data_IF_081749883933
#
_entry.id   IF_081749883933
#
_cell.length_a   1.000
_cell.length_b   1.000
_cell.length_c   1.000
_cell.angle_alpha   90.00
_cell.angle_beta   90.00
_cell.angle_gamma   90.00
#
_symmetry.space_group_name_H-M   'P 1'
#
loop_
_entity.id
_entity.type
_entity.pdbx_description
1 polymer ?
2 non-polymer ?
3 non-polymer ?
4 water ?
#
# COMPACT_ATOMS: atom_id res chain seq x y z
N UNK A 28 2.45 -23.70 -18.04
CA UNK A 28 2.38 -23.75 -16.58
C UNK A 28 1.89 -22.40 -16.03
N UNK A 29 1.08 -22.46 -14.98
CA UNK A 29 0.42 -21.29 -14.46
C UNK A 29 0.95 -20.94 -13.08
N UNK A 30 2.23 -21.17 -12.85
CA UNK A 30 2.78 -20.90 -11.53
C UNK A 30 2.84 -19.42 -11.27
N UNK A 31 2.96 -19.07 -10.00
CA UNK A 31 3.27 -17.70 -9.64
C UNK A 31 4.63 -17.28 -10.17
N UNK A 32 5.59 -18.21 -10.21
CA UNK A 32 6.91 -17.87 -10.73
C UNK A 32 6.81 -17.41 -12.18
N UNK A 33 5.88 -17.96 -12.94
CA UNK A 33 5.76 -17.62 -14.35
C UNK A 33 4.97 -16.34 -14.61
N UNK A 34 4.32 -15.78 -13.60
CA UNK A 34 3.76 -14.44 -13.75
C UNK A 34 4.86 -13.46 -14.16
N UNK A 35 4.48 -12.47 -14.97
CA UNK A 35 5.48 -11.55 -15.50
C UNK A 35 6.24 -10.84 -14.39
N UNK A 36 7.56 -10.82 -14.52
CA UNK A 36 8.42 -10.14 -13.57
C UNK A 36 8.54 -8.66 -13.92
N UNK A 37 8.88 -7.89 -12.90
CA UNK A 37 9.09 -6.45 -12.97
C UNK A 37 10.27 -6.10 -12.09
N UNK A 38 10.82 -4.91 -12.32
CA UNK A 38 11.88 -4.40 -11.44
C UNK A 38 11.39 -4.28 -10.02
N UNK A 39 10.19 -3.71 -9.84
CA UNK A 39 9.59 -3.56 -8.52
C UNK A 39 9.38 -4.92 -7.86
N UNK A 40 8.67 -5.83 -8.52
CA UNK A 40 8.45 -7.14 -7.94
C UNK A 40 9.74 -7.88 -7.62
N UNK A 41 10.73 -7.79 -8.53
CA UNK A 41 11.99 -8.50 -8.31
C UNK A 41 12.77 -7.93 -7.13
N UNK A 42 12.69 -6.61 -6.93
CA UNK A 42 13.40 -6.00 -5.80
C UNK A 42 12.82 -6.48 -4.48
N UNK A 43 11.48 -6.53 -4.40
CA UNK A 43 10.83 -7.04 -3.19
C UNK A 43 11.16 -8.52 -2.99
N UNK A 44 11.10 -9.30 -4.07
CA UNK A 44 11.34 -10.73 -3.97
C UNK A 44 12.76 -11.02 -3.55
N UNK A 45 13.73 -10.29 -4.12
CA UNK A 45 15.12 -10.50 -3.77
C UNK A 45 15.35 -10.14 -2.31
N UNK A 46 14.71 -9.09 -1.82
CA UNK A 46 14.87 -8.72 -0.43
C UNK A 46 14.31 -9.80 0.49
N UNK A 47 13.09 -10.27 0.21
CA UNK A 47 12.47 -11.31 1.04
C UNK A 47 13.31 -12.58 1.06
N UNK A 48 13.78 -13.03 -0.11
CA UNK A 48 14.48 -14.30 -0.18
C UNK A 48 15.88 -14.21 0.40
N UNK A 49 16.53 -13.05 0.31
CA UNK A 49 17.78 -12.86 1.05
C UNK A 49 17.54 -12.94 2.55
N UNK A 50 16.48 -12.28 3.04
CA UNK A 50 16.16 -12.37 4.47
C UNK A 50 15.95 -13.82 4.88
N UNK A 51 15.19 -14.58 4.08
CA UNK A 51 14.88 -15.96 4.43
C UNK A 51 16.12 -16.84 4.41
N UNK A 52 17.04 -16.60 3.47
CA UNK A 52 18.28 -17.38 3.46
C UNK A 52 19.19 -17.06 4.64
N UNK A 53 19.00 -15.92 5.31
CA UNK A 53 19.79 -15.65 6.51
C UNK A 53 19.18 -16.29 7.76
N UNK A 54 17.98 -16.82 7.68
CA UNK A 54 17.31 -17.45 8.82
C UNK A 54 17.60 -18.95 8.81
N UNK A 55 17.61 -19.56 10.00
CA UNK A 55 17.96 -20.97 10.09
C UNK A 55 16.75 -21.89 10.03
N UNK A 56 15.64 -21.47 9.45
CA UNK A 56 14.43 -22.26 9.56
C UNK A 56 14.30 -23.18 8.37
N UNK A 57 14.21 -24.50 8.58
CA UNK A 57 14.12 -25.43 7.45
C UNK A 57 12.88 -25.22 6.60
N UNK A 58 11.74 -24.95 7.25
CA UNK A 58 10.42 -24.98 6.61
C UNK A 58 10.25 -23.93 5.52
N UNK A 59 11.04 -22.87 5.53
CA UNK A 59 10.76 -21.69 4.70
C UNK A 59 10.98 -21.99 3.23
N UNK A 60 9.90 -21.96 2.44
CA UNK A 60 10.00 -22.06 1.00
C UNK A 60 10.34 -20.74 0.34
N UNK A 61 10.56 -20.80 -0.97
CA UNK A 61 10.87 -19.61 -1.74
C UNK A 61 9.63 -18.75 -1.95
N UNK A 62 9.82 -17.42 -1.92
CA UNK A 62 8.74 -16.46 -2.08
C UNK A 62 8.82 -15.84 -3.47
N UNK A 63 7.67 -15.64 -4.10
CA UNK A 63 7.55 -14.91 -5.36
C UNK A 63 6.71 -13.67 -5.14
N UNK A 64 7.22 -12.53 -5.61
CA UNK A 64 6.51 -11.27 -5.50
C UNK A 64 6.26 -10.79 -6.91
N UNK A 65 5.00 -10.56 -7.23
CA UNK A 65 4.63 -10.18 -8.58
C UNK A 65 3.77 -8.94 -8.51
N UNK A 66 4.17 -7.91 -9.26
CA UNK A 66 3.26 -6.83 -9.62
C UNK A 66 2.33 -7.36 -10.70
N UNK A 67 1.04 -7.40 -10.40
CA UNK A 67 0.05 -7.99 -11.30
C UNK A 67 -0.83 -6.95 -11.95
N UNK A 68 -0.80 -5.69 -11.51
CA UNK A 68 -1.55 -4.64 -12.17
C UNK A 68 -0.82 -3.32 -11.97
N UNK A 69 -0.96 -2.44 -12.96
CA UNK A 69 -0.24 -1.17 -12.99
C UNK A 69 -0.95 -0.33 -14.04
N UNK A 70 -1.57 0.77 -13.60
CA UNK A 70 -2.32 1.61 -14.52
C UNK A 70 -2.31 3.03 -13.98
N UNK A 71 -2.55 3.99 -14.88
CA UNK A 71 -2.54 5.40 -14.53
C UNK A 71 -3.96 5.91 -14.32
N UNK A 72 -4.15 6.65 -13.24
CA UNK A 72 -5.46 7.12 -12.84
C UNK A 72 -5.34 8.57 -12.37
N UNK A 73 -6.49 9.18 -12.11
CA UNK A 73 -6.54 10.49 -11.50
C UNK A 73 -7.50 10.43 -10.31
N UNK A 74 -7.18 11.12 -9.23
CA UNK A 74 -8.13 11.34 -8.14
C UNK A 74 -8.66 12.76 -8.24
N UNK A 75 -9.97 12.91 -8.25
CA UNK A 75 -10.59 14.22 -8.39
C UNK A 75 -10.89 14.79 -7.02
N UNK A 76 -10.65 16.09 -6.87
CA UNK A 76 -11.01 16.79 -5.64
C UNK A 76 -12.52 16.83 -5.54
N UNK A 77 -13.06 16.33 -4.43
CA UNK A 77 -14.52 16.18 -4.26
C UNK A 77 -15.21 17.54 -4.18
N UNK A 78 -16.56 17.60 -4.32
CA UNK A 78 -17.20 18.90 -4.63
C UNK A 78 -16.99 19.99 -3.60
N UNK A 79 -16.97 19.67 -2.31
CA UNK A 79 -16.81 20.72 -1.31
C UNK A 79 -15.44 21.37 -1.41
N UNK A 80 -14.38 20.56 -1.36
CA UNK A 80 -13.04 21.10 -1.54
C UNK A 80 -12.86 21.73 -2.91
N UNK A 81 -13.58 21.23 -3.94
CA UNK A 81 -13.48 21.83 -5.26
C UNK A 81 -14.05 23.24 -5.27
N UNK A 82 -15.23 23.43 -4.67
CA UNK A 82 -15.82 24.76 -4.61
C UNK A 82 -14.98 25.72 -3.79
N UNK A 83 -14.39 25.25 -2.69
CA UNK A 83 -13.62 26.16 -1.85
C UNK A 83 -12.27 26.51 -2.47
N UNK A 84 -11.57 25.54 -3.00
CA UNK A 84 -10.18 25.76 -3.40
C UNK A 84 -9.90 25.56 -4.89
N UNK A 85 -10.64 24.69 -5.57
CA UNK A 85 -10.37 24.50 -7.00
C UNK A 85 -10.94 25.65 -7.81
N UNK A 86 -12.19 26.04 -7.53
CA UNK A 86 -12.83 27.13 -8.27
C UNK A 86 -12.14 28.46 -8.07
N UNK A 87 -11.43 28.64 -6.96
CA UNK A 87 -10.69 29.89 -6.72
C UNK A 87 -9.28 29.85 -7.27
N UNK A 88 -8.85 28.72 -7.84
CA UNK A 88 -7.53 28.59 -8.40
C UNK A 88 -6.43 28.26 -7.42
N UNK A 89 -6.77 27.90 -6.20
CA UNK A 89 -5.77 27.59 -5.18
C UNK A 89 -5.32 26.14 -5.19
N UNK A 90 -6.02 25.25 -5.89
CA UNK A 90 -5.75 23.83 -5.76
C UNK A 90 -6.07 23.16 -7.08
N UNK A 91 -5.18 22.26 -7.52
CA UNK A 91 -5.43 21.52 -8.73
C UNK A 91 -6.74 20.75 -8.64
N UNK A 92 -7.48 20.69 -9.75
CA UNK A 92 -8.77 20.02 -9.73
C UNK A 92 -8.64 18.51 -9.57
N UNK A 93 -7.48 17.94 -9.88
CA UNK A 93 -7.27 16.50 -9.78
C UNK A 93 -5.77 16.22 -9.76
N UNK A 94 -5.43 15.00 -9.36
CA UNK A 94 -4.03 14.60 -9.26
C UNK A 94 -3.83 13.27 -9.98
N UNK A 95 -2.86 13.19 -10.88
CA UNK A 95 -2.58 11.92 -11.54
C UNK A 95 -1.73 11.01 -10.67
N UNK A 96 -1.98 9.71 -10.80
CA UNK A 96 -1.18 8.75 -10.06
C UNK A 96 -1.15 7.42 -10.80
N UNK A 97 -0.10 6.66 -10.54
CA UNK A 97 -0.01 5.28 -10.98
C UNK A 97 -0.42 4.41 -9.82
N UNK A 98 -1.24 3.42 -10.08
CA UNK A 98 -1.63 2.49 -9.04
C UNK A 98 -1.15 1.10 -9.42
N UNK A 99 -0.76 0.32 -8.43
CA UNK A 99 -0.17 -0.98 -8.66
C UNK A 99 -0.71 -1.95 -7.63
N UNK A 100 -1.03 -3.16 -8.08
CA UNK A 100 -1.38 -4.27 -7.20
C UNK A 100 -0.25 -5.29 -7.23
N UNK A 101 0.23 -5.69 -6.06
CA UNK A 101 1.27 -6.70 -5.99
C UNK A 101 0.89 -7.77 -4.98
N UNK A 102 1.37 -8.99 -5.24
CA UNK A 102 1.02 -10.15 -4.45
C UNK A 102 2.28 -10.95 -4.16
N UNK A 103 2.28 -11.58 -3.00
CA UNK A 103 3.37 -12.45 -2.58
C UNK A 103 2.86 -13.89 -2.49
N UNK A 104 3.62 -14.82 -3.05
CA UNK A 104 3.26 -16.23 -3.04
C UNK A 104 4.40 -17.02 -2.41
N UNK A 105 4.05 -18.05 -1.67
CA UNK A 105 5.03 -18.96 -1.11
C UNK A 105 4.79 -20.35 -1.67
N UNK A 106 5.86 -21.04 -2.01
CA UNK A 106 5.80 -22.47 -2.28
C UNK A 106 5.56 -23.19 -0.97
N UNK A 107 4.42 -23.87 -0.87
CA UNK A 107 4.04 -24.67 0.29
C UNK A 107 3.51 -26.00 -0.22
N UNK A 108 4.13 -27.09 0.22
CA UNK A 108 3.80 -28.43 -0.27
C UNK A 108 3.90 -28.50 -1.79
N UNK A 109 4.90 -27.81 -2.35
CA UNK A 109 5.16 -27.88 -3.78
C UNK A 109 4.05 -27.26 -4.61
N UNK A 110 3.44 -26.19 -4.12
CA UNK A 110 2.24 -25.63 -4.72
C UNK A 110 2.10 -24.20 -4.21
N UNK A 111 1.79 -23.28 -5.12
CA UNK A 111 1.78 -21.86 -4.78
C UNK A 111 0.64 -21.49 -3.84
N UNK A 112 0.95 -20.67 -2.85
CA UNK A 112 -0.08 -20.12 -1.96
C UNK A 112 0.09 -18.62 -1.88
N UNK A 113 -0.92 -17.87 -2.32
CA UNK A 113 -0.88 -16.42 -2.18
C UNK A 113 -1.13 -16.07 -0.72
N UNK A 114 -0.21 -15.31 -0.12
CA UNK A 114 -0.38 -14.98 1.30
C UNK A 114 -0.36 -13.49 1.60
N UNK A 115 -0.14 -12.63 0.61
CA UNK A 115 0.00 -11.21 0.90
C UNK A 115 -0.36 -10.42 -0.35
N UNK A 116 -1.03 -9.30 -0.15
CA UNK A 116 -1.40 -8.46 -1.27
C UNK A 116 -1.41 -7.03 -0.82
N UNK A 117 -1.16 -6.12 -1.76
CA UNK A 117 -1.03 -4.71 -1.45
C UNK A 117 -1.30 -3.90 -2.70
N UNK A 118 -2.01 -2.79 -2.51
CA UNK A 118 -2.24 -1.77 -3.52
C UNK A 118 -1.57 -0.48 -3.06
N UNK A 119 -0.95 0.24 -4.01
CA UNK A 119 -0.21 1.47 -3.74
C UNK A 119 -0.62 2.50 -4.77
N UNK A 120 -0.48 3.77 -4.41
CA UNK A 120 -0.71 4.90 -5.31
C UNK A 120 0.57 5.72 -5.33
N UNK A 121 1.02 6.07 -6.53
CA UNK A 121 2.30 6.72 -6.68
C UNK A 121 2.09 8.01 -7.46
N UNK A 122 2.38 9.13 -6.82
CA UNK A 122 2.20 10.46 -7.37
C UNK A 122 3.58 10.96 -7.75
N UNK A 123 3.87 10.99 -9.05
CA UNK A 123 5.23 11.17 -9.52
C UNK A 123 5.73 12.60 -9.42
N UNK A 124 6.85 12.84 -10.12
CA UNK A 124 7.50 14.14 -10.05
C UNK A 124 6.79 15.22 -10.86
N UNK A 125 5.91 14.86 -11.78
CA UNK A 125 5.08 15.81 -12.52
C UNK A 125 3.76 16.12 -11.81
N UNK A 126 3.45 15.42 -10.75
CA UNK A 126 2.17 15.62 -10.12
C UNK A 126 2.12 16.99 -9.43
N UNK A 127 1.04 17.75 -9.60
CA UNK A 127 0.97 19.05 -8.96
C UNK A 127 1.05 18.95 -7.45
N UNK A 128 1.54 19.98 -6.78
CA UNK A 128 1.43 20.02 -5.33
C UNK A 128 -0.02 19.95 -4.91
N UNK A 129 -0.32 19.45 -3.70
CA UNK A 129 0.58 18.98 -2.64
C UNK A 129 1.01 17.51 -2.72
N UNK A 130 0.73 16.79 -3.80
CA UNK A 130 0.95 15.36 -3.87
C UNK A 130 2.31 14.97 -4.44
N UNK A 131 3.13 15.92 -4.86
CA UNK A 131 4.31 15.60 -5.67
C UNK A 131 5.28 14.66 -4.96
N UNK A 132 5.69 13.59 -5.67
CA UNK A 132 6.68 12.62 -5.21
C UNK A 132 6.26 11.97 -3.89
N UNK A 133 5.02 11.48 -3.84
CA UNK A 133 4.50 10.80 -2.66
C UNK A 133 3.92 9.47 -3.08
N UNK A 134 3.97 8.51 -2.18
CA UNK A 134 3.33 7.22 -2.37
C UNK A 134 2.38 7.01 -1.20
N UNK A 135 1.31 6.28 -1.46
CA UNK A 135 0.33 5.98 -0.44
C UNK A 135 -0.01 4.51 -0.53
N UNK A 136 -0.07 3.83 0.60
CA UNK A 136 -0.56 2.44 0.58
C UNK A 136 -2.08 2.47 0.62
N UNK A 137 -2.72 2.18 -0.51
CA UNK A 137 -4.17 2.07 -0.55
C UNK A 137 -4.66 0.98 0.40
N UNK A 138 -4.13 -0.24 0.23
CA UNK A 138 -4.66 -1.40 0.94
C UNK A 138 -3.57 -2.44 1.08
N UNK A 139 -3.60 -3.15 2.21
CA UNK A 139 -2.76 -4.30 2.43
C UNK A 139 -3.62 -5.38 3.08
N UNK A 140 -3.39 -6.65 2.72
CA UNK A 140 -4.15 -7.77 3.23
C UNK A 140 -3.24 -9.00 3.26
N UNK A 141 -3.61 -10.00 4.06
CA UNK A 141 -2.78 -11.17 4.22
C UNK A 141 -3.62 -12.37 4.65
N UNK A 142 -3.10 -13.56 4.36
CA UNK A 142 -3.68 -14.82 4.82
C UNK A 142 -2.55 -15.58 5.51
N UNK A 143 -2.78 -15.99 6.76
CA UNK A 143 -1.68 -16.29 7.67
C UNK A 143 -1.02 -17.66 7.50
N UNK A 144 -0.96 -18.19 6.29
CA UNK A 144 -0.44 -19.53 6.12
C UNK A 144 1.05 -19.59 5.81
N UNK A 145 1.77 -18.48 5.88
CA UNK A 145 3.21 -18.53 5.60
C UNK A 145 3.93 -19.50 6.54
N UNK A 146 4.77 -20.36 5.96
CA UNK A 146 5.62 -21.26 6.72
C UNK A 146 7.07 -20.79 6.64
N UNK A 147 7.74 -20.61 7.78
CA UNK A 147 7.24 -20.88 9.13
C UNK A 147 6.51 -19.67 9.67
N UNK A 148 5.59 -19.92 10.60
CA UNK A 148 4.86 -18.83 11.24
C UNK A 148 5.80 -17.83 11.88
N UNK A 149 6.88 -18.31 12.50
CA UNK A 149 7.71 -17.38 13.26
C UNK A 149 8.40 -16.35 12.38
N UNK A 150 8.34 -16.51 11.05
CA UNK A 150 8.91 -15.56 10.11
C UNK A 150 7.86 -14.75 9.36
N UNK A 151 6.56 -15.01 9.58
CA UNK A 151 5.50 -14.36 8.80
C UNK A 151 5.58 -12.84 8.90
N UNK A 152 5.54 -12.31 10.11
CA UNK A 152 5.57 -10.85 10.25
C UNK A 152 6.82 -10.25 9.64
N UNK A 153 7.97 -10.88 9.90
CA UNK A 153 9.24 -10.39 9.36
C UNK A 153 9.19 -10.31 7.85
N UNK A 154 8.56 -11.30 7.20
CA UNK A 154 8.42 -11.28 5.75
C UNK A 154 7.53 -10.13 5.32
N UNK A 155 6.38 -9.95 5.97
CA UNK A 155 5.53 -8.78 5.66
C UNK A 155 6.32 -7.47 5.80
N UNK A 156 7.08 -7.34 6.87
CA UNK A 156 7.85 -6.12 7.06
C UNK A 156 8.88 -5.94 5.96
N UNK A 157 9.55 -7.03 5.56
CA UNK A 157 10.52 -6.95 4.48
C UNK A 157 9.89 -6.54 3.15
N UNK A 158 8.69 -7.05 2.84
CA UNK A 158 8.00 -6.60 1.63
C UNK A 158 7.79 -5.09 1.68
N UNK A 159 7.33 -4.58 2.82
CA UNK A 159 7.02 -3.16 2.93
C UNK A 159 8.28 -2.31 2.91
N UNK A 160 9.31 -2.74 3.66
CA UNK A 160 10.59 -2.04 3.61
C UNK A 160 11.14 -2.01 2.19
N UNK A 161 11.09 -3.16 1.52
CA UNK A 161 11.55 -3.20 0.14
C UNK A 161 10.81 -2.19 -0.72
N UNK A 162 9.48 -2.06 -0.54
CA UNK A 162 8.72 -1.11 -1.34
C UNK A 162 9.20 0.32 -1.10
N UNK A 163 9.34 0.71 0.16
CA UNK A 163 9.82 2.06 0.50
C UNK A 163 11.22 2.30 -0.08
N UNK A 164 12.11 1.33 0.10
CA UNK A 164 13.47 1.42 -0.42
C UNK A 164 13.45 1.60 -1.93
N UNK A 165 12.59 0.85 -2.62
CA UNK A 165 12.53 0.93 -4.08
C UNK A 165 12.02 2.29 -4.55
N UNK A 166 10.93 2.80 -3.99
CA UNK A 166 10.41 4.05 -4.51
C UNK A 166 11.30 5.21 -4.08
N UNK A 167 12.00 5.07 -2.95
CA UNK A 167 12.99 6.06 -2.57
C UNK A 167 14.09 6.15 -3.61
N UNK A 168 14.55 5.00 -4.11
CA UNK A 168 15.63 5.01 -5.09
C UNK A 168 15.20 5.65 -6.40
N UNK A 169 13.95 5.43 -6.82
CA UNK A 169 13.44 6.09 -8.01
C UNK A 169 13.23 7.59 -7.81
N UNK A 170 13.23 8.05 -6.57
CA UNK A 170 13.11 9.46 -6.30
C UNK A 170 11.83 9.90 -5.62
N UNK A 171 11.02 8.98 -5.10
CA UNK A 171 9.90 9.42 -4.26
C UNK A 171 10.43 9.91 -2.93
N UNK A 172 9.71 10.83 -2.30
CA UNK A 172 10.21 11.56 -1.15
C UNK A 172 9.45 11.19 0.12
N UNK A 173 8.15 11.00 0.03
CA UNK A 173 7.34 10.80 1.23
C UNK A 173 6.36 9.67 1.00
N UNK A 174 6.24 8.78 1.97
CA UNK A 174 5.27 7.69 1.94
C UNK A 174 4.20 7.93 2.99
N UNK A 175 3.00 7.37 2.76
CA UNK A 175 1.85 7.62 3.61
C UNK A 175 1.12 6.32 3.89
N UNK A 176 0.83 6.07 5.15
CA UNK A 176 0.11 4.88 5.58
C UNK A 176 -0.99 5.29 6.54
N UNK A 177 -2.19 4.81 6.29
CA UNK A 177 -3.31 4.93 7.21
C UNK A 177 -3.50 3.54 7.83
N UNK A 178 -3.18 3.41 9.11
CA UNK A 178 -3.30 2.14 9.81
C UNK A 178 -4.77 1.95 10.16
N UNK A 179 -5.49 1.22 9.33
CA UNK A 179 -6.92 1.02 9.52
C UNK A 179 -7.30 -0.44 9.30
N UNK A 180 -7.61 -1.20 10.35
CA UNK A 180 -8.03 -2.59 10.18
C UNK A 180 -9.39 -2.62 9.50
N UNK A 181 -9.77 -3.73 8.88
CA UNK A 181 -11.08 -3.78 8.22
C UNK A 181 -12.20 -3.77 9.24
N UNK A 182 -13.37 -3.34 8.78
CA UNK A 182 -14.57 -3.53 9.57
C UNK A 182 -14.82 -5.03 9.78
N UNK A 183 -15.51 -5.34 10.86
CA UNK A 183 -15.67 -6.72 11.26
C UNK A 183 -16.37 -7.53 10.16
N UNK A 184 -15.79 -8.69 9.83
CA UNK A 184 -16.31 -9.53 8.77
C UNK A 184 -15.96 -9.09 7.37
N UNK A 185 -15.40 -7.90 7.19
CA UNK A 185 -15.04 -7.39 5.89
C UNK A 185 -13.65 -7.88 5.48
N UNK A 186 -13.42 -7.94 4.16
CA UNK A 186 -12.15 -8.37 3.59
C UNK A 186 -11.59 -7.28 2.68
N UNK A 187 -10.30 -6.98 2.84
CA UNK A 187 -9.70 -5.93 2.02
C UNK A 187 -9.38 -6.44 0.61
N UNK A 188 -8.76 -7.62 0.51
CA UNK A 188 -8.30 -8.13 -0.78
C UNK A 188 -8.72 -9.58 -0.97
N UNK A 189 -8.49 -10.41 0.04
CA UNK A 189 -8.71 -11.85 -0.06
C UNK A 189 -10.06 -12.22 0.52
N UNK A 190 -10.91 -12.82 -0.31
CA UNK A 190 -12.24 -13.20 0.15
C UNK A 190 -12.15 -14.30 1.19
N UNK A 191 -12.83 -14.09 2.32
CA UNK A 191 -12.97 -15.10 3.37
C UNK A 191 -11.66 -15.54 4.02
N UNK A 192 -11.24 -14.80 5.04
CA UNK A 192 -10.05 -15.12 5.82
C UNK A 192 -10.28 -16.35 6.68
N UNK A 193 -9.21 -16.95 7.21
CA UNK A 193 -9.39 -18.05 8.17
C UNK A 193 -10.08 -17.57 9.43
N UNK A 194 -10.93 -18.40 10.04
CA UNK A 194 -11.68 -17.95 11.21
C UNK A 194 -10.79 -17.70 12.41
N UNK A 195 -9.63 -18.36 12.50
CA UNK A 195 -8.70 -18.15 13.60
C UNK A 195 -7.59 -17.17 13.24
N UNK A 196 -7.68 -16.50 12.09
CA UNK A 196 -6.75 -15.41 11.81
C UNK A 196 -7.30 -14.15 12.47
N UNK A 197 -6.73 -13.79 13.61
CA UNK A 197 -7.20 -12.62 14.35
C UNK A 197 -6.90 -11.35 13.58
N UNK A 198 -7.78 -10.38 13.72
CA UNK A 198 -7.65 -9.08 13.06
C UNK A 198 -7.14 -8.08 14.10
N UNK A 199 -6.01 -7.43 13.85
CA UNK A 199 -5.48 -6.50 14.86
C UNK A 199 -6.37 -5.29 15.04
N UNK A 200 -6.49 -4.83 16.29
CA UNK A 200 -7.12 -3.54 16.56
C UNK A 200 -6.15 -2.43 16.18
N UNK A 201 -6.63 -1.19 16.02
CA UNK A 201 -5.74 -0.13 15.50
C UNK A 201 -4.46 0.07 16.31
N UNK A 202 -4.50 -0.09 17.63
CA UNK A 202 -3.29 0.07 18.43
C UNK A 202 -2.23 -0.96 18.04
N UNK A 203 -2.60 -2.25 18.02
CA UNK A 203 -1.69 -3.29 17.56
C UNK A 203 -1.16 -2.98 16.16
N UNK A 204 -2.02 -2.47 15.28
CA UNK A 204 -1.60 -2.21 13.92
C UNK A 204 -0.62 -1.04 13.83
N UNK A 205 -0.83 0.02 14.63
CA UNK A 205 0.16 1.11 14.67
C UNK A 205 1.52 0.58 15.09
N UNK A 206 1.55 -0.19 16.19
CA UNK A 206 2.79 -0.75 16.70
C UNK A 206 3.45 -1.63 15.65
N UNK A 207 2.65 -2.35 14.87
CA UNK A 207 3.19 -3.18 13.82
C UNK A 207 3.89 -2.32 12.76
N UNK A 208 3.28 -1.18 12.43
CA UNK A 208 3.92 -0.30 11.46
C UNK A 208 5.15 0.38 12.04
N UNK A 209 5.11 0.75 13.33
CA UNK A 209 6.27 1.33 13.98
C UNK A 209 7.46 0.38 13.96
N UNK A 210 7.22 -0.89 14.25
CA UNK A 210 8.30 -1.88 14.22
C UNK A 210 8.86 -2.00 12.80
N UNK A 211 7.99 -2.04 11.80
CA UNK A 211 8.49 -2.10 10.44
C UNK A 211 9.32 -0.86 10.12
N UNK A 212 8.80 0.33 10.45
CA UNK A 212 9.49 1.57 10.10
C UNK A 212 10.74 1.77 10.93
N UNK A 213 10.72 1.35 12.21
CA UNK A 213 11.94 1.36 13.01
C UNK A 213 13.03 0.54 12.36
N UNK A 214 12.67 -0.60 11.75
CA UNK A 214 13.67 -1.39 11.05
C UNK A 214 14.15 -0.68 9.79
N UNK A 215 13.21 -0.10 9.02
CA UNK A 215 13.58 0.71 7.86
C UNK A 215 14.51 1.86 8.24
N UNK A 216 14.25 2.49 9.39
CA UNK A 216 15.11 3.57 9.88
C UNK A 216 16.50 3.03 10.20
N UNK A 217 16.58 1.95 10.98
CA UNK A 217 17.87 1.39 11.35
C UNK A 217 18.69 1.01 10.13
N UNK A 218 18.05 0.63 9.04
CA UNK A 218 18.77 0.25 7.83
C UNK A 218 19.09 1.45 6.95
N UNK A 219 18.84 2.66 7.44
CA UNK A 219 19.14 3.89 6.70
C UNK A 219 18.39 3.94 5.38
N UNK A 220 17.19 3.37 5.36
CA UNK A 220 16.34 3.46 4.19
C UNK A 220 15.49 4.71 4.31
N UNK A 221 14.72 4.83 5.40
CA UNK A 221 13.94 6.04 5.63
C UNK A 221 14.75 6.99 6.49
N UNK A 222 14.53 8.30 6.29
CA UNK A 222 15.19 9.28 7.14
C UNK A 222 14.46 9.44 8.48
N UNK A 223 13.13 9.34 8.45
CA UNK A 223 12.34 9.55 9.65
C UNK A 223 10.90 9.19 9.30
N UNK A 224 10.10 9.01 10.34
CA UNK A 224 8.66 9.00 10.17
C UNK A 224 8.05 9.77 11.32
N UNK A 225 6.90 10.39 11.06
CA UNK A 225 6.20 11.20 12.04
C UNK A 225 4.71 10.98 11.87
N UNK A 226 3.97 11.16 12.97
CA UNK A 226 2.52 11.19 12.87
C UNK A 226 2.07 12.44 12.09
N UNK A 227 0.85 12.38 11.55
CA UNK A 227 0.38 13.41 10.64
C UNK A 227 0.28 14.77 11.35
N UNK A 228 -0.08 14.77 12.64
CA UNK A 228 -0.26 16.01 13.37
C UNK A 228 1.06 16.75 13.57
N UNK A 229 2.09 16.02 14.05
CA UNK A 229 3.41 16.61 14.20
C UNK A 229 3.94 17.10 12.87
N UNK A 230 3.73 16.32 11.80
CA UNK A 230 4.22 16.72 10.49
C UNK A 230 3.56 17.99 10.00
N UNK A 231 2.24 18.08 10.14
CA UNK A 231 1.52 19.28 9.71
C UNK A 231 2.00 20.51 10.48
N UNK A 232 2.22 20.37 11.78
CA UNK A 232 2.76 21.47 12.59
C UNK A 232 4.13 21.90 12.07
N UNK A 233 5.05 20.94 11.89
CA UNK A 233 6.38 21.29 11.41
C UNK A 233 6.33 21.87 10.00
N UNK A 234 5.42 21.35 9.16
CA UNK A 234 5.18 21.93 7.84
C UNK A 234 4.46 23.27 7.90
N UNK A 235 4.00 23.71 9.07
CA UNK A 235 3.26 24.96 9.22
C UNK A 235 2.03 25.02 8.30
N UNK A 236 1.34 23.88 8.19
CA UNK A 236 0.08 23.83 7.48
C UNK A 236 -0.85 24.92 7.98
N UNK A 237 -1.40 25.71 7.07
CA UNK A 237 -2.44 26.66 7.42
C UNK A 237 -3.72 26.47 6.64
N UNK A 238 -3.74 25.61 5.62
CA UNK A 238 -4.94 25.46 4.82
C UNK A 238 -5.13 24.00 4.42
N UNK A 239 -6.39 23.57 4.36
CA UNK A 239 -6.67 22.18 3.99
C UNK A 239 -6.13 21.87 2.60
N UNK A 240 -6.04 22.89 1.72
CA UNK A 240 -5.53 22.66 0.38
C UNK A 240 -4.09 22.15 0.39
N UNK A 241 -3.34 22.34 1.49
CA UNK A 241 -1.97 21.83 1.56
C UNK A 241 -1.90 20.35 1.90
N UNK A 242 -3.00 19.72 2.27
CA UNK A 242 -2.89 18.33 2.70
C UNK A 242 -2.87 17.42 1.47
N UNK A 243 -1.94 16.48 1.40
CA UNK A 243 -1.94 15.53 0.27
C UNK A 243 -3.28 14.84 0.16
N UNK A 244 -3.75 14.69 -1.08
CA UNK A 244 -5.13 14.34 -1.39
C UNK A 244 -5.10 13.03 -2.19
N UNK A 245 -5.34 11.91 -1.52
CA UNK A 245 -5.23 10.60 -2.15
C UNK A 245 -6.59 9.93 -2.28
N UNK A 246 -6.72 9.09 -3.30
CA UNK A 246 -7.96 8.37 -3.59
C UNK A 246 -8.31 7.40 -2.46
N UNK A 247 -9.51 7.53 -1.90
CA UNK A 247 -9.96 6.66 -0.83
C UNK A 247 -9.30 6.89 0.52
N UNK A 248 -8.45 7.90 0.64
CA UNK A 248 -7.81 8.17 1.92
C UNK A 248 -8.84 8.79 2.88
N UNK A 249 -8.48 8.79 4.15
CA UNK A 249 -9.33 9.38 5.19
C UNK A 249 -9.58 10.86 4.94
N UNK A 250 -8.57 11.58 4.48
CA UNK A 250 -8.64 13.02 4.63
C UNK A 250 -9.58 13.70 3.63
N UNK A 251 -9.71 13.23 2.38
CA UNK A 251 -10.68 13.89 1.49
C UNK A 251 -12.10 13.88 2.03
N UNK A 252 -12.55 12.79 2.67
CA UNK A 252 -13.90 12.75 3.23
C UNK A 252 -14.03 13.61 4.47
N UNK A 253 -13.02 13.58 5.35
CA UNK A 253 -12.95 14.52 6.47
C UNK A 253 -13.21 15.93 5.97
N UNK A 254 -12.51 16.31 4.90
CA UNK A 254 -12.62 17.67 4.39
C UNK A 254 -14.03 17.93 3.82
N UNK A 255 -14.62 16.94 3.15
CA UNK A 255 -15.99 17.12 2.66
C UNK A 255 -16.97 17.29 3.81
N UNK A 256 -16.78 16.54 4.90
CA UNK A 256 -17.67 16.69 6.05
C UNK A 256 -17.52 18.06 6.69
N UNK A 257 -16.27 18.52 6.87
CA UNK A 257 -16.07 19.82 7.51
C UNK A 257 -16.65 20.95 6.68
N UNK A 258 -16.73 20.77 5.36
CA UNK A 258 -17.35 21.79 4.53
C UNK A 258 -18.88 21.73 4.62
N UNK A 259 -19.46 20.52 4.75
CA UNK A 259 -20.90 20.45 4.97
C UNK A 259 -21.29 20.98 6.35
N UNK A 260 -20.43 20.74 7.34
CA UNK A 260 -20.67 21.29 8.68
C UNK A 260 -20.54 22.81 8.67
N UNK A 261 -19.47 23.31 8.04
CA UNK A 261 -19.17 24.73 7.91
C UNK A 261 -18.88 25.37 9.26
N UNK A 264 -12.57 28.91 10.42
CA UNK A 264 -11.28 28.31 10.76
C UNK A 264 -11.26 26.83 10.42
N UNK A 265 -11.33 26.53 9.11
CA UNK A 265 -11.21 25.15 8.66
C UNK A 265 -9.90 24.51 9.11
N UNK A 266 -8.82 25.31 9.19
CA UNK A 266 -7.52 24.78 9.59
C UNK A 266 -7.51 24.39 11.07
N UNK A 267 -8.19 25.15 11.93
CA UNK A 267 -8.19 24.83 13.34
C UNK A 267 -8.86 23.47 13.61
N UNK A 268 -9.97 23.20 12.91
CA UNK A 268 -10.64 21.91 13.02
C UNK A 268 -9.74 20.79 12.49
N UNK A 269 -9.13 21.03 11.33
CA UNK A 269 -8.28 20.02 10.73
C UNK A 269 -7.19 19.58 11.70
N UNK A 270 -6.52 20.53 12.32
CA UNK A 270 -5.50 20.21 13.33
C UNK A 270 -6.09 19.40 14.47
N UNK A 271 -7.29 19.78 14.93
CA UNK A 271 -7.92 19.03 16.02
C UNK A 271 -8.22 17.59 15.57
N UNK A 272 -8.63 17.41 14.31
CA UNK A 272 -8.89 16.06 13.83
C UNK A 272 -7.59 15.28 13.67
N UNK A 273 -6.57 15.91 13.07
CA UNK A 273 -5.26 15.26 12.94
C UNK A 273 -4.71 14.85 14.30
N UNK A 274 -4.77 15.76 15.29
CA UNK A 274 -4.26 15.42 16.61
C UNK A 274 -5.04 14.26 17.21
N UNK A 275 -6.36 14.30 17.07
CA UNK A 275 -7.20 13.28 17.68
C UNK A 275 -6.86 11.89 17.16
N UNK A 276 -6.50 11.77 15.88
CA UNK A 276 -6.27 10.46 15.28
C UNK A 276 -4.81 10.28 14.86
N UNK A 277 -3.89 11.05 15.45
CA UNK A 277 -2.54 11.14 14.89
C UNK A 277 -1.84 9.79 14.88
N UNK A 278 -2.13 8.92 15.84
CA UNK A 278 -1.34 7.70 15.98
C UNK A 278 -1.56 6.75 14.83
N UNK A 279 -2.61 6.96 14.05
CA UNK A 279 -2.99 6.03 13.00
C UNK A 279 -2.56 6.51 11.61
N UNK A 280 -1.96 7.69 11.52
CA UNK A 280 -1.54 8.24 10.23
C UNK A 280 -0.04 8.49 10.23
N UNK A 281 0.69 7.72 9.40
CA UNK A 281 2.15 7.74 9.33
C UNK A 281 2.58 8.57 8.12
N UNK A 282 3.51 9.50 8.34
CA UNK A 282 4.20 10.20 7.28
C UNK A 282 5.66 9.77 7.32
N UNK A 283 6.14 9.18 6.24
CA UNK A 283 7.42 8.49 6.17
C UNK A 283 8.29 9.24 5.17
N UNK A 284 9.45 9.69 5.61
CA UNK A 284 10.31 10.46 4.73
C UNK A 284 11.43 9.57 4.21
N UNK A 285 11.47 9.40 2.89
CA UNK A 285 12.49 8.61 2.23
C UNK A 285 13.74 9.43 1.95
N UNK A 286 13.58 10.72 1.69
CA UNK A 286 14.66 11.66 1.53
C UNK A 286 14.38 12.88 2.40
N UNK A 287 15.43 13.50 2.91
CA UNK A 287 15.31 14.70 3.71
C UNK A 287 16.43 15.64 3.34
N UNK A 288 16.20 16.93 3.58
CA UNK A 288 17.25 17.92 3.48
C UNK A 288 17.46 18.38 2.06
N UNK A 289 18.60 19.03 1.80
CA UNK A 289 18.81 19.68 0.50
C UNK A 289 18.89 18.71 -0.67
N UNK A 290 19.06 17.40 -0.44
CA UNK A 290 19.17 16.46 -1.54
C UNK A 290 17.87 16.38 -2.31
N UNK A 291 16.75 16.65 -1.64
CA UNK A 291 15.44 16.64 -2.30
C UNK A 291 15.44 17.60 -3.49
N UNK A 292 16.15 18.72 -3.36
CA UNK A 292 16.16 19.71 -4.42
C UNK A 292 16.94 19.27 -5.65
N UNK A 293 17.70 18.17 -5.59
CA UNK A 293 18.51 17.72 -6.71
C UNK A 293 17.94 16.53 -7.46
N UNK A 294 16.85 15.92 -6.98
CA UNK A 294 16.41 14.65 -7.52
C UNK A 294 15.96 14.79 -8.97
N UNK A 295 16.35 13.86 -9.84
CA UNK A 295 15.92 13.92 -11.25
C UNK A 295 14.45 13.54 -11.37
N UNK A 296 13.86 13.70 -12.55
CA UNK A 296 12.47 13.26 -12.73
C UNK A 296 12.31 11.80 -12.35
N UNK A 297 11.14 11.46 -11.85
CA UNK A 297 10.81 10.07 -11.56
C UNK A 297 10.35 9.39 -12.85
N UNK A 298 10.99 8.27 -13.17
CA UNK A 298 10.66 7.47 -14.34
C UNK A 298 10.50 6.04 -13.86
N UNK A 299 9.31 5.50 -14.03
CA UNK A 299 9.04 4.10 -13.68
C UNK A 299 9.69 3.21 -14.73
N UNK A 300 10.66 2.37 -14.38
CA UNK A 300 11.28 1.51 -15.41
C UNK A 300 10.37 0.38 -15.86
N UNK A 301 9.30 0.07 -15.14
CA UNK A 301 8.38 -1.01 -15.47
C UNK A 301 7.28 -0.50 -16.38
N UNK A 302 6.84 -1.30 -17.35
CA UNK A 302 5.70 -0.90 -18.17
C UNK A 302 4.41 -1.02 -17.38
N UNK A 303 3.36 -0.40 -17.90
CA UNK A 303 2.03 -0.63 -17.34
C UNK A 303 1.57 -2.05 -17.65
N UNK A 304 0.67 -2.54 -16.80
CA UNK A 304 0.13 -3.89 -16.93
C UNK A 304 -1.39 -3.79 -16.87
N UNK A 305 -2.04 -3.98 -18.02
CA UNK A 305 -3.50 -4.03 -18.07
C UNK A 305 -4.02 -5.31 -17.42
N UNK A 306 -4.82 -5.16 -16.35
CA UNK A 306 -5.38 -6.34 -15.68
C UNK A 306 -6.67 -5.91 -14.95
N UNK A 307 -7.82 -6.08 -15.62
CA UNK A 307 -9.08 -5.63 -15.03
C UNK A 307 -9.38 -6.35 -13.72
N UNK A 308 -8.92 -7.60 -13.59
CA UNK A 308 -9.18 -8.35 -12.38
C UNK A 308 -8.62 -7.66 -11.15
N UNK A 309 -7.45 -7.04 -11.27
CA UNK A 309 -6.77 -6.46 -10.12
C UNK A 309 -6.73 -4.94 -10.21
N UNK A 310 -7.63 -4.36 -10.99
CA UNK A 310 -7.89 -2.93 -11.01
C UNK A 310 -8.77 -2.64 -9.81
N UNK A 311 -8.17 -2.16 -8.73
CA UNK A 311 -8.90 -1.98 -7.48
C UNK A 311 -9.12 -3.31 -6.81
N UNK A 312 -9.85 -3.27 -5.69
CA UNK A 312 -10.05 -4.47 -4.89
C UNK A 312 -11.36 -5.20 -5.19
N UNK A 313 -12.38 -4.51 -5.70
CA UNK A 313 -13.71 -5.11 -5.75
C UNK A 313 -13.79 -6.25 -6.75
N UNK A 314 -13.06 -6.15 -7.87
CA UNK A 314 -13.17 -7.14 -8.93
C UNK A 314 -12.77 -8.52 -8.42
N UNK A 315 -11.59 -8.62 -7.81
CA UNK A 315 -11.12 -9.91 -7.33
C UNK A 315 -11.99 -10.41 -6.18
N UNK A 316 -12.37 -9.53 -5.27
CA UNK A 316 -13.32 -9.88 -4.22
C UNK A 316 -14.64 -10.41 -4.81
N UNK A 317 -15.14 -9.76 -5.86
CA UNK A 317 -16.40 -10.19 -6.45
C UNK A 317 -16.26 -11.54 -7.13
N UNK A 318 -15.23 -11.69 -7.98
CA UNK A 318 -14.96 -12.96 -8.63
C UNK A 318 -14.88 -14.10 -7.61
N UNK A 319 -14.12 -13.90 -6.53
CA UNK A 319 -13.96 -14.97 -5.55
C UNK A 319 -15.28 -15.28 -4.85
N UNK A 320 -16.03 -14.24 -4.46
CA UNK A 320 -17.34 -14.45 -3.83
C UNK A 320 -18.26 -15.26 -4.74
N UNK A 321 -18.34 -14.88 -6.01
CA UNK A 321 -19.22 -15.59 -6.93
C UNK A 321 -18.74 -17.01 -7.19
N UNK A 322 -17.43 -17.21 -7.33
CA UNK A 322 -16.86 -18.51 -7.62
C UNK A 322 -16.67 -19.37 -6.37
N UNK A 323 -16.89 -18.81 -5.18
CA UNK A 323 -16.68 -19.52 -3.91
C UNK A 323 -15.21 -19.83 -3.69
N UNK A 324 -14.35 -18.91 -4.08
CA UNK A 324 -12.93 -19.01 -3.77
C UNK A 324 -12.69 -18.34 -2.43
N UNK A 325 -12.40 -19.15 -1.43
CA UNK A 325 -12.13 -18.66 -0.08
C UNK A 325 -10.66 -18.86 0.26
N UNK A 326 -10.19 -18.07 1.21
CA UNK A 326 -8.82 -18.18 1.71
C UNK A 326 -8.84 -18.53 3.19
N UNK A 327 -9.79 -19.39 3.56
CA UNK A 327 -10.12 -19.65 4.95
C UNK A 327 -9.44 -20.88 5.53
N UNK A 328 -8.79 -21.70 4.71
CA UNK A 328 -7.97 -22.81 5.16
C UNK A 328 -6.81 -22.94 4.19
N UNK A 329 -5.76 -23.67 4.59
CA UNK A 329 -4.64 -23.87 3.68
C UNK A 329 -5.08 -24.55 2.39
N UNK A 330 -5.94 -25.56 2.50
CA UNK A 330 -6.40 -26.25 1.29
C UNK A 330 -7.19 -25.32 0.38
N UNK A 331 -8.12 -24.55 0.95
CA UNK A 331 -8.89 -23.62 0.13
C UNK A 331 -8.02 -22.53 -0.45
N UNK A 332 -7.01 -22.08 0.32
CA UNK A 332 -6.08 -21.07 -0.18
C UNK A 332 -5.26 -21.60 -1.34
N UNK A 333 -4.89 -22.89 -1.27
CA UNK A 333 -4.18 -23.51 -2.38
C UNK A 333 -5.02 -23.47 -3.65
N UNK A 334 -6.28 -23.88 -3.56
CA UNK A 334 -7.10 -23.95 -4.76
C UNK A 334 -7.48 -22.55 -5.24
N UNK A 335 -7.82 -21.65 -4.32
CA UNK A 335 -8.09 -20.26 -4.71
C UNK A 335 -6.86 -19.61 -5.35
N UNK A 336 -5.67 -19.91 -4.87
CA UNK A 336 -4.47 -19.40 -5.50
C UNK A 336 -4.31 -19.96 -6.91
N UNK A 337 -4.51 -21.27 -7.07
CA UNK A 337 -4.55 -21.86 -8.41
C UNK A 337 -5.53 -21.12 -9.32
N UNK A 338 -6.74 -20.89 -8.84
CA UNK A 338 -7.74 -20.20 -9.66
C UNK A 338 -7.32 -18.75 -9.95
N UNK A 339 -6.83 -18.04 -8.94
CA UNK A 339 -6.34 -16.69 -9.17
C UNK A 339 -5.22 -16.69 -10.20
N UNK A 340 -4.32 -17.68 -10.15
CA UNK A 340 -3.21 -17.74 -11.08
C UNK A 340 -3.68 -18.01 -12.50
N UNK A 341 -4.61 -18.95 -12.68
CA UNK A 341 -5.10 -19.23 -14.03
C UNK A 341 -5.76 -17.99 -14.62
N UNK A 342 -6.48 -17.24 -13.78
CA UNK A 342 -7.12 -16.01 -14.26
C UNK A 342 -6.09 -14.96 -14.65
N UNK A 343 -5.03 -14.78 -13.86
CA UNK A 343 -4.03 -13.76 -14.17
C UNK A 343 -3.23 -14.11 -15.41
N UNK A 344 -2.99 -15.40 -15.64
CA UNK A 344 -2.24 -15.81 -16.82
C UNK A 344 -3.05 -15.77 -18.11
N UNK A 345 -4.38 -15.72 -18.02
CA UNK A 345 -5.21 -15.79 -19.22
C UNK A 345 -6.08 -14.57 -19.46
N UNK A 346 -6.12 -13.60 -18.54
CA UNK A 346 -6.82 -12.34 -18.81
C UNK A 346 -6.37 -11.77 -20.15
N UNK A 347 -5.08 -11.87 -20.46
CA UNK A 347 -4.62 -11.73 -21.82
C UNK A 347 -4.37 -13.09 -22.43
N UNK A 348 -5.35 -13.60 -23.17
CA UNK A 348 -5.22 -14.89 -23.85
C UNK A 348 -5.05 -14.72 -25.36
#
# INVERSE_FOLDING_TARGET
MGSSHHHHHHDYDIPTTENLYFQGHTNKFSAKRLQTTRLGNHLEDRVNKFLRRQNHPEAGEVFVRVVASSDKTVEVKPGMKSRFVDSGEMSESFPYRTKALFAFEEIDGVDVCFFGMHVQEYGSDCPPPNTRRVYISYLDSIHFFRPRCLRTAVYHEILIGYLEYVKKLGYVTGHIWACPPSEGDDYIFHCHPPDQKIPKPKRLQEWFKKMLDKAFAERIIHDYKDIFKQATEDRLTSAKELPYFEGDFWPNVLEESIKESGGSGSQKLYATMEKHKEVFFVIHLHAGPVINTLPPIVDPDPLLSCDLMDGRDAFLTLARDKHWEFSSLRRSKWSTLCMLVELHTQGQ
#
